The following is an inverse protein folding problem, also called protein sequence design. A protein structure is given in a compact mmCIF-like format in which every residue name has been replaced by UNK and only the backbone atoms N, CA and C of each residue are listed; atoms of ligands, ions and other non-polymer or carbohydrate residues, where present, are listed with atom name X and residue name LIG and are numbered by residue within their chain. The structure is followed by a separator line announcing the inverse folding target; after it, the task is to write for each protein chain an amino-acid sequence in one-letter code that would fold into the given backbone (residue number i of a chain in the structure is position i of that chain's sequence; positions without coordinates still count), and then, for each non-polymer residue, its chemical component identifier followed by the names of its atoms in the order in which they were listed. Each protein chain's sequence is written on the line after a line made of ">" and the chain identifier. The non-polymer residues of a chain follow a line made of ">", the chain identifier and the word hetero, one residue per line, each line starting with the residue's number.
data_IF_954841228812
#
_entry.id   IF_954841228812
#
_cell.length_a   1.000
_cell.length_b   1.000
_cell.length_c   1.000
_cell.angle_alpha   90.00
_cell.angle_beta   90.00
_cell.angle_gamma   90.00
#
_symmetry.space_group_name_H-M   'P 1'
#
loop_
_entity.id
_entity.type
_entity.pdbx_description
1 polymer ?
#
# COMPACT_ATOMS: atom_id res chain seq x y z
N UNK A 1 -16.72 0.24 -20.93
CA UNK A 1 -15.55 1.36 -21.24
C UNK A 1 -14.76 1.16 -19.92
N UNK A 2 -13.46 0.53 -20.29
CA UNK A 2 -12.92 0.25 -20.00
C UNK A 2 -12.08 0.68 -18.17
N UNK A 3 -11.95 -0.01 -16.74
CA UNK A 3 -11.44 0.60 -15.82
C UNK A 3 -10.13 0.37 -15.38
N UNK A 4 -9.56 1.26 -14.63
CA UNK A 4 -8.45 1.34 -14.68
C UNK A 4 -8.10 1.22 -12.65
N UNK A 5 -7.85 0.43 -11.88
CA UNK A 5 -7.38 0.43 -10.42
C UNK A 5 -5.94 0.49 -10.73
N UNK A 6 -5.40 1.95 -10.26
CA UNK A 6 -3.77 2.34 -9.96
C UNK A 6 -3.18 2.55 -8.65
N UNK A 7 -2.45 1.62 -7.94
CA UNK A 7 -2.16 1.59 -6.62
C UNK A 7 -0.43 1.33 -6.00
N UNK A 8 -0.52 1.95 -5.48
CA UNK A 8 1.22 1.44 -4.72
C UNK A 8 1.20 0.00 -3.97
N UNK A 9 2.08 -0.74 -4.75
CA UNK A 9 2.19 -2.23 -3.69
C UNK A 9 2.28 -2.88 -2.97
N UNK A 10 2.06 -1.72 -1.64
CA UNK A 10 2.16 -1.92 -0.92
C UNK A 10 1.39 -2.14 0.18
N UNK A 11 1.54 -2.37 1.71
CA UNK A 11 -0.08 -1.99 2.52
C UNK A 11 -1.04 -1.27 2.55
N UNK A 12 -0.72 -0.18 1.90
CA UNK A 12 -1.63 0.71 2.16
C UNK A 12 -2.07 0.86 0.94
N UNK A 13 -1.33 1.24 -0.24
CA UNK A 13 -2.26 0.95 -1.56
C UNK A 13 -3.18 -0.45 -1.93
N UNK A 14 -2.57 -1.52 -1.47
CA UNK A 14 -3.24 -2.51 -1.95
C UNK A 14 -4.46 -2.50 -0.84
N UNK A 15 -4.35 -2.47 0.47
CA UNK A 15 -5.84 -2.61 1.39
C UNK A 15 -6.72 -1.51 0.88
N UNK A 16 -6.37 -0.29 0.68
CA UNK A 16 -6.91 1.17 0.24
C UNK A 16 -7.95 0.25 -0.81
N UNK A 17 -7.61 -0.10 -2.05
CA UNK A 17 -8.28 -0.66 -3.03
C UNK A 17 -8.92 -1.79 -2.75
N UNK A 18 -8.29 -3.10 -1.91
CA UNK A 18 -9.67 -3.68 -1.98
C UNK A 18 -10.67 -3.51 -0.56
N UNK A 19 -10.93 -2.21 0.13
CA UNK A 19 -11.55 -2.19 0.78
C UNK A 19 -12.88 -1.40 -0.04
N UNK A 20 -12.37 -0.38 -1.11
CA UNK A 20 -12.99 0.07 -2.05
C UNK A 20 -13.60 -1.17 -2.84
N UNK A 21 -13.57 -1.98 -3.44
CA UNK A 21 -13.61 -3.65 -4.32
C UNK A 21 -14.33 -3.98 -3.25
N UNK A 22 -14.80 -4.50 -2.29
CA UNK A 22 -15.23 -5.08 -1.46
C UNK A 22 -16.72 -4.55 -1.32
N UNK A 23 -16.79 -3.01 -1.15
CA UNK A 23 -17.62 -2.45 -0.79
C UNK A 23 -18.10 -1.90 -2.69
N UNK A 24 -17.33 -1.32 -3.66
CA UNK A 24 -18.05 -1.29 -4.73
C UNK A 24 -17.12 -2.32 -6.08
N UNK A 25 -17.62 -3.58 -6.27
CA UNK A 25 -17.35 -4.37 -6.68
C UNK A 25 -17.31 -4.25 -8.61
N UNK A 26 -15.66 -3.95 -8.77
CA UNK A 26 -15.78 -3.76 -10.58
C UNK A 26 -14.46 -4.63 -10.80
N UNK A 27 -14.51 -4.65 -11.91
CA UNK A 27 -13.90 -5.18 -13.21
C UNK A 27 -12.95 -4.19 -13.24
N UNK A 28 -11.63 -3.89 -13.38
CA UNK A 28 -10.53 -3.03 -13.84
C UNK A 28 -9.30 -3.68 -13.78
N UNK A 29 -8.60 -2.95 -14.91
CA UNK A 29 -7.49 -3.56 -15.30
C UNK A 29 -6.31 -2.82 -13.77
N UNK A 30 -5.15 -3.78 -13.42
CA UNK A 30 -4.45 -3.13 -12.09
C UNK A 30 -3.27 -3.03 -12.86
N UNK A 31 -2.78 -1.26 -12.46
CA UNK A 31 -1.69 -1.04 -12.80
C UNK A 31 -0.80 -0.99 -11.35
N UNK A 32 -0.18 -1.42 -11.07
CA UNK A 32 0.75 -1.56 -9.59
C UNK A 32 1.83 -1.94 -9.84
N UNK A 33 3.13 -1.80 -8.80
CA UNK A 33 4.44 -2.21 -9.01
C UNK A 33 5.10 -2.24 -7.69
N UNK A 34 6.33 -2.41 -7.32
CA UNK A 34 6.87 -2.04 -6.36
C UNK A 34 6.79 -0.61 -5.49
N UNK A 35 7.26 -0.61 -4.20
CA UNK A 35 7.11 0.78 -3.67
C UNK A 35 7.52 1.83 -4.06
N UNK A 36 8.91 1.89 -4.27
CA UNK A 36 9.28 2.98 -5.11
C UNK A 36 8.79 3.28 -6.56
N UNK A 37 8.09 2.86 -7.06
CA UNK A 37 7.05 2.81 -8.43
C UNK A 37 6.12 3.70 -8.07
N UNK A 38 6.67 4.88 -8.34
CA UNK A 38 5.83 6.23 -7.78
C UNK A 38 5.03 7.49 -9.11
N UNK A 39 4.90 6.83 -10.31
CA UNK A 39 4.80 7.72 -11.49
C UNK A 39 3.75 7.05 -12.02
N UNK A 40 3.09 5.93 -11.76
CA UNK A 40 2.23 4.67 -11.92
C UNK A 40 0.93 5.15 -13.05
N UNK A 41 0.65 6.45 -12.97
CA UNK A 41 -0.73 7.12 -14.08
C UNK A 41 0.19 7.05 -15.25
N UNK A 42 1.30 7.06 -15.05
CA UNK A 42 1.89 7.18 -16.95
C UNK A 42 1.74 5.74 -17.31
N UNK A 43 1.09 4.56 -16.57
CA UNK A 43 1.09 3.23 -17.46
C UNK A 43 -0.37 3.31 -18.25
N UNK A 44 -1.32 3.88 -17.55
CA UNK A 44 -2.36 4.03 -18.10
C UNK A 44 -3.00 4.30 -19.36
N UNK A 45 -3.57 4.11 -20.73
CA UNK A 45 -3.28 3.78 -21.89
C UNK A 45 -4.69 5.40 -22.12
N UNK A 46 -3.81 6.19 -22.92
CA UNK A 46 -4.10 6.97 -23.63
C UNK A 46 -5.58 7.09 -23.94
N UNK A 47 -6.71 8.03 -24.24
CA UNK A 47 -8.04 7.57 -24.72
C UNK A 47 -9.17 6.88 -23.61
N UNK A 48 -8.90 6.97 -22.48
CA UNK A 48 -9.56 6.21 -21.18
C UNK A 48 -10.51 7.39 -21.48
N UNK A 49 -11.56 6.27 -21.18
CA UNK A 49 -12.75 7.16 -21.41
C UNK A 49 -13.44 6.34 -20.32
N UNK A 50 -13.28 5.76 -19.27
CA UNK A 50 -13.99 4.61 -18.42
C UNK A 50 -13.12 5.40 -16.67
N UNK A 51 -13.42 4.92 -15.64
CA UNK A 51 -13.01 5.16 -14.41
C UNK A 51 -11.74 4.93 -14.34
N UNK A 52 -10.79 5.72 -13.87
CA UNK A 52 -9.52 5.51 -13.51
C UNK A 52 -9.72 5.57 -11.42
N UNK A 53 -9.19 4.57 -10.71
CA UNK A 53 -9.32 4.75 -9.75
C UNK A 53 -7.68 4.75 -9.37
N UNK A 54 -7.54 5.63 -8.15
CA UNK A 54 -5.96 6.10 -7.93
C UNK A 54 -5.43 5.74 -6.78
N UNK A 55 -4.67 5.31 -5.90
CA UNK A 55 -4.92 5.06 -4.63
C UNK A 55 -2.64 4.95 -4.07
N UNK A 56 -2.93 5.90 -3.16
CA UNK A 56 -1.45 5.78 -2.19
C UNK A 56 -0.20 5.99 -3.58
N UNK A 57 -0.20 6.85 -4.27
CA UNK A 57 0.81 7.65 -5.20
C UNK A 57 -0.26 9.26 -5.55
N UNK A 58 2.30 9.64 -5.32
CA UNK A 58 1.76 10.93 -4.89
C UNK A 58 0.94 11.73 -6.13
N UNK A 59 0.39 12.59 -5.70
CA UNK A 59 -0.43 13.29 -7.09
C UNK A 59 1.16 14.20 -7.77
N UNK A 60 1.57 14.39 -6.60
CA UNK A 60 2.92 15.80 -7.44
C UNK A 60 3.27 15.03 -8.52
N UNK A 61 4.33 13.57 -8.42
CA UNK A 61 4.82 13.17 -9.41
C UNK A 61 3.93 12.78 -10.37
N UNK A 62 2.47 12.68 -10.33
CA UNK A 62 1.96 12.14 -11.47
C UNK A 62 1.09 13.14 -12.09
N UNK A 63 1.02 14.40 -11.97
CA UNK A 63 0.24 15.54 -11.93
C UNK A 63 0.24 15.54 -13.55
N UNK A 64 1.32 15.80 -14.52
CA UNK A 64 1.12 15.63 -15.67
C UNK A 64 0.25 14.38 -16.67
N UNK A 65 0.43 13.11 -16.16
CA UNK A 65 -0.29 11.94 -16.04
C UNK A 65 -1.64 12.33 -16.02
N UNK A 66 -2.05 12.79 -14.81
CA UNK A 66 -3.37 12.85 -14.63
C UNK A 66 -4.01 13.70 -15.21
N UNK A 67 -3.52 14.76 -15.79
CA UNK A 67 -4.28 15.97 -16.93
C UNK A 67 -3.98 15.76 -17.98
N UNK A 68 -3.17 14.44 -18.31
CA UNK A 68 -3.78 13.83 -19.83
C UNK A 68 -4.85 12.83 -19.80
N UNK A 69 -4.51 12.15 -18.83
CA UNK A 69 -6.08 11.20 -18.43
C UNK A 69 -7.39 11.68 -18.23
N UNK A 70 -7.41 13.08 -17.81
CA UNK A 70 -8.55 14.13 -17.39
C UNK A 70 -8.81 14.65 -18.54
N UNK A 71 -8.20 15.34 -19.80
CA UNK A 71 -8.44 15.41 -20.66
C UNK A 71 -8.36 14.80 -22.26
N UNK A 72 -8.26 13.46 -21.68
CA UNK A 72 -8.51 12.75 -22.80
C UNK A 72 -9.87 11.59 -22.43
N UNK A 73 -10.44 12.18 -21.53
CA UNK A 73 -12.12 11.45 -21.16
C UNK A 73 -12.21 10.92 -19.85
N UNK A 74 -11.21 10.87 -19.34
CA UNK A 74 -11.32 9.67 -17.62
C UNK A 74 -11.67 10.06 -16.84
N UNK A 75 -12.75 9.65 -16.27
CA UNK A 75 -13.35 10.05 -14.87
C UNK A 75 -12.10 9.62 -14.12
N UNK A 76 -11.47 10.66 -12.46
CA UNK A 76 -10.85 9.77 -11.83
C UNK A 76 -11.02 10.19 -10.58
N UNK A 77 -11.04 9.00 -9.82
CA UNK A 77 -11.04 8.98 -8.31
C UNK A 77 -9.85 8.68 -7.75
N UNK A 78 -9.61 9.92 -6.87
CA UNK A 78 -7.60 9.75 -6.29
C UNK A 78 -7.90 9.86 -4.57
N UNK A 79 -7.44 8.85 -4.10
CA UNK A 79 -6.70 9.17 -2.74
C UNK A 79 -5.45 8.78 -2.44
N UNK A 80 -4.80 9.65 -1.76
CA UNK A 80 -3.79 10.30 -1.23
C UNK A 80 -3.38 10.85 -0.10
N UNK A 81 -2.41 10.19 0.47
CA UNK A 81 -1.95 11.19 1.73
C UNK A 81 -0.16 12.04 1.81
N UNK A 82 0.20 11.69 0.74
CA UNK A 82 1.34 12.84 0.22
C UNK A 82 0.81 13.71 -0.32
N UNK A 83 2.11 14.80 -0.34
CA UNK A 83 2.16 15.98 -0.95
C UNK A 83 0.72 15.96 -2.10
N UNK A 84 -0.01 17.29 -2.00
CA UNK A 84 -0.58 17.28 -3.49
C UNK A 84 -0.42 18.69 -3.96
N UNK A 85 0.91 19.70 -3.67
CA UNK A 85 1.05 20.80 -3.91
C UNK A 85 0.78 20.80 -6.01
N UNK A 86 0.60 20.07 -6.45
CA UNK A 86 0.33 20.35 -7.77
C UNK A 86 -1.17 20.23 -8.19
N UNK A 87 -2.11 19.96 -7.28
CA UNK A 87 -3.26 19.68 -7.34
C UNK A 87 -4.04 20.91 -8.21
N UNK A 88 -4.67 20.18 -8.92
CA UNK A 88 -5.74 21.34 -9.62
C UNK A 88 -7.25 20.69 -9.70
N UNK A 89 -7.99 21.69 -9.86
CA UNK A 89 -9.83 21.34 -10.24
C UNK A 89 -9.52 20.91 -11.53
N UNK A 90 -10.57 20.02 -11.73
CA UNK A 90 -11.05 19.83 -12.54
C UNK A 90 -12.43 18.82 -12.79
N UNK A 91 -13.49 19.19 -13.60
CA UNK A 91 -14.74 18.45 -13.24
C UNK A 91 -14.95 16.86 -13.62
N UNK A 92 -13.90 15.90 -13.42
CA UNK A 92 -14.25 14.94 -13.42
C UNK A 92 -12.91 14.00 -12.87
N UNK A 93 -12.46 15.20 -11.98
CA UNK A 93 -11.44 14.82 -10.69
C UNK A 93 -12.44 14.63 -10.01
N UNK A 94 -12.10 13.91 -8.77
CA UNK A 94 -13.07 13.74 -7.36
C UNK A 94 -11.36 13.40 -6.47
N UNK A 95 -11.14 14.41 -5.74
CA UNK A 95 -9.53 14.21 -4.98
C UNK A 95 -9.96 14.13 -3.50
N UNK A 96 -9.60 12.93 -2.64
CA UNK A 96 -9.55 12.98 -1.87
C UNK A 96 -8.22 13.34 -0.63
N UNK A 97 -7.71 13.80 -0.56
CA UNK A 97 -5.91 13.99 0.13
C UNK A 97 -6.37 14.79 1.65
N UNK A 98 -5.63 14.38 2.41
CA UNK A 98 -5.16 14.39 3.68
C UNK A 98 -3.78 14.41 4.53
N UNK A 99 -2.66 15.35 4.23
CA UNK A 99 -0.93 15.38 4.24
C UNK A 99 -0.82 15.30 5.66
N UNK A 100 -1.52 14.68 6.75
CA UNK A 100 -1.72 14.98 8.20
C UNK A 100 -1.18 13.64 8.38
N UNK A 101 -0.39 13.59 9.51
CA UNK A 101 0.96 12.73 10.19
C UNK A 101 0.37 11.16 10.68
N UNK A 102 -0.95 11.41 11.01
CA UNK A 102 -1.54 10.23 11.19
C UNK A 102 -2.82 9.56 10.32
N UNK A 103 -2.78 9.89 9.27
CA UNK A 103 -3.65 9.25 7.89
C UNK A 103 -2.54 8.60 6.96
N UNK A 104 -2.81 7.31 6.50
CA UNK A 104 -2.62 6.85 5.60
C UNK A 104 -3.94 7.35 4.36
N UNK A 105 -3.52 6.62 2.78
CA UNK A 105 -4.92 6.57 2.33
C UNK A 105 -5.98 5.47 2.56
N UNK A 106 -5.28 4.46 3.13
CA UNK A 106 -6.54 3.08 3.42
C UNK A 106 -7.19 3.76 4.79
N UNK A 107 -7.53 4.69 5.69
CA UNK A 107 -7.51 5.86 6.58
C UNK A 107 -8.79 6.89 5.83
N UNK A 108 -8.42 7.27 4.33
CA UNK A 108 -9.00 7.70 3.74
C UNK A 108 -10.21 7.43 3.24
N UNK A 109 -9.67 5.83 2.89
CA UNK A 109 -10.55 4.81 2.12
C UNK A 109 -11.95 4.86 3.38
N UNK A 110 -11.51 4.46 4.33
CA UNK A 110 -11.85 3.66 5.07
C UNK A 110 -13.36 5.02 5.76
N UNK A 111 -12.72 6.27 5.91
CA UNK A 111 -13.56 7.36 6.10
C UNK A 111 -14.68 7.52 5.13
N UNK A 112 -14.33 7.04 3.86
CA UNK A 112 -15.38 7.67 2.84
C UNK A 112 -16.14 6.43 2.51
N UNK A 113 -16.00 5.42 3.13
CA UNK A 113 -17.10 3.81 3.23
C UNK A 113 -17.29 3.98 4.81
N UNK A 114 -17.05 5.18 5.44
CA UNK A 114 -17.77 5.27 6.88
C UNK A 114 -17.77 3.64 7.59
N UNK A 115 -16.11 3.35 7.62
CA UNK A 115 -16.06 2.16 8.53
C UNK A 115 -16.62 1.10 8.06
N UNK A 116 -17.12 0.60 6.98
CA UNK A 116 -17.56 -0.22 6.43
C UNK A 116 -16.32 -1.53 6.26
N UNK A 117 -15.11 -1.16 5.60
CA UNK A 117 -14.12 -2.31 5.51
C UNK A 117 -12.79 -2.26 6.79
N UNK A 118 -12.96 -1.43 8.04
CA UNK A 118 -12.33 -1.00 8.95
C UNK A 118 -11.32 -1.95 9.17
N UNK A 119 -11.55 -3.24 9.07
CA UNK A 119 -10.53 -4.35 9.78
C UNK A 119 -9.19 -4.33 8.79
N UNK A 120 -9.54 -3.94 7.00
CA UNK A 120 -7.93 -3.85 6.32
C UNK A 120 -7.45 -2.03 6.71
N UNK A 121 -8.04 -1.21 7.32
CA UNK A 121 -7.54 0.14 7.38
C UNK A 121 -6.61 -0.12 8.77
N UNK A 122 -6.99 -1.05 9.79
CA UNK A 122 -6.50 -0.98 10.51
C UNK A 122 -4.92 -1.92 10.47
N UNK A 123 -4.93 -2.93 9.29
CA UNK A 123 -4.11 -3.70 8.78
C UNK A 123 -2.91 -2.73 8.45
N UNK A 124 -3.80 -1.57 7.26
CA UNK A 124 -2.75 -0.59 6.07
C UNK A 124 -2.47 0.40 7.22
N UNK A 125 -2.88 0.80 8.13
CA UNK A 125 -1.88 1.66 9.24
C UNK A 125 -0.71 1.20 9.86
N UNK A 126 -1.32 0.02 10.49
CA UNK A 126 0.42 -0.58 10.78
C UNK A 126 1.48 -1.21 9.76
N UNK A 127 0.61 -1.24 8.77
CA UNK A 127 1.62 -1.34 7.59
C UNK A 127 2.40 -0.38 7.21
N UNK A 128 1.69 1.08 7.60
CA UNK A 128 2.71 2.21 7.41
C UNK A 128 3.17 2.76 8.24
N UNK A 129 3.43 2.06 9.25
CA UNK A 129 3.93 2.76 10.92
C UNK A 129 3.16 3.97 11.35
N UNK A 130 1.87 3.55 11.54
CA UNK A 130 1.38 4.73 12.08
C UNK A 130 0.21 4.15 13.72
N UNK A 131 1.12 3.52 14.30
CA UNK A 131 0.59 2.75 15.41
C UNK A 131 -0.23 3.17 16.49
N UNK A 132 -0.57 4.71 17.03
CA UNK A 132 -1.08 4.96 17.17
C UNK A 132 -2.47 5.56 16.66
N UNK A 133 -2.56 5.76 15.53
CA UNK A 133 -4.03 5.46 14.56
C UNK A 133 -4.29 4.22 14.41
N UNK A 134 -3.43 3.04 14.51
CA UNK A 134 -4.00 1.85 14.26
C UNK A 134 -4.74 1.52 15.39
N UNK A 135 -3.87 1.31 16.61
CA UNK A 135 -4.95 1.17 17.63
C UNK A 135 -5.98 2.43 17.99
N UNK A 136 -6.24 2.89 17.71
CA UNK A 136 -7.75 3.82 18.09
C UNK A 136 -8.78 2.90 16.80
N UNK A 137 -8.23 2.40 15.41
CA UNK A 137 -8.88 2.03 15.24
C UNK A 137 -9.27 0.99 15.24
N UNK A 138 -8.54 0.18 15.70
CA UNK A 138 -8.58 -1.37 16.05
C UNK A 138 -9.70 -1.29 17.68
N UNK A 139 -9.25 -0.79 18.27
CA UNK A 139 -10.10 -0.11 19.84
C UNK A 139 -11.60 -0.01 19.36
N UNK A 140 -11.80 1.06 18.15
CA UNK A 140 -12.74 1.33 17.55
C UNK A 140 -14.28 -0.47 17.12
N UNK A 141 -13.44 -0.97 16.75
CA UNK A 141 -14.24 -2.51 16.43
C UNK A 141 -13.87 -3.85 17.84
N UNK A 142 -13.56 -3.03 18.61
CA UNK A 142 -13.78 -3.87 19.64
C UNK A 142 -12.32 -5.06 19.16
N UNK A 143 -11.49 -4.79 19.05
CA UNK A 143 -10.42 -5.91 18.43
C UNK A 143 -9.49 -6.06 20.03
N UNK A 144 -9.58 -7.38 20.41
CA UNK A 144 -8.59 -7.84 21.17
C UNK A 144 -7.49 -7.99 21.23
N UNK A 145 -6.05 -8.34 21.80
CA UNK A 145 -4.60 -7.74 21.78
C UNK A 145 -4.11 -8.64 20.71
N UNK A 146 -4.77 -9.92 20.70
CA UNK A 146 -4.14 -11.23 20.06
C UNK A 146 -4.71 -10.79 18.46
N UNK A 147 -5.95 -10.24 17.86
CA UNK A 147 -6.61 -9.79 16.70
C UNK A 147 -5.24 -8.59 16.12
N UNK A 148 -5.56 -7.53 17.32
CA UNK A 148 -4.71 -6.61 16.79
C UNK A 148 -3.22 -6.34 16.37
N UNK A 149 -2.45 -7.66 17.17
CA UNK A 149 -1.14 -8.24 16.94
C UNK A 149 -1.10 -8.57 15.70
N UNK A 150 -2.36 -9.75 15.06
CA UNK A 150 -2.22 -10.40 13.89
C UNK A 150 -2.35 -9.42 12.56
N UNK A 151 -3.80 -8.40 12.88
CA UNK A 151 -3.91 -7.17 12.18
C UNK A 151 -1.78 -6.10 11.90
N UNK A 152 -1.44 -6.20 12.58
CA UNK A 152 -0.34 -5.02 12.58
C UNK A 152 0.75 -6.08 12.16
N UNK A 153 0.88 -7.59 12.48
CA UNK A 153 1.69 -8.47 11.20
C UNK A 153 1.43 -8.32 10.18
N UNK A 154 0.24 -8.66 10.05
CA UNK A 154 -0.44 -8.74 8.34
C UNK A 154 0.08 -7.35 7.62
N UNK A 155 0.30 -5.96 8.27
CA UNK A 155 -0.06 -5.17 7.69
C UNK A 155 2.05 -5.08 7.40
N UNK A 156 2.49 -5.19 8.47
CA UNK A 156 4.15 -5.48 8.38
C UNK A 156 4.60 -6.14 7.06
N UNK A 157 4.41 -7.32 7.27
CA UNK A 157 4.50 -8.77 5.97
C UNK A 157 4.61 -7.90 4.72
N UNK A 158 3.37 -7.28 4.00
CA UNK A 158 2.81 -6.96 2.99
C UNK A 158 3.25 -5.59 2.73
N UNK A 159 3.76 -4.95 3.99
CA UNK A 159 3.96 -3.63 3.24
C UNK A 159 6.08 -3.87 2.84
N UNK A 160 6.16 -4.34 3.61
CA UNK A 160 7.67 -5.40 3.63
C UNK A 160 7.96 -5.91 2.03
N UNK A 161 6.90 -6.74 1.79
CA UNK A 161 7.00 -7.57 0.17
C UNK A 161 6.77 -6.22 -0.49
N UNK A 162 6.41 -5.03 -0.67
CA UNK A 162 6.56 -3.94 -1.34
C UNK A 162 8.30 -3.74 -1.55
N UNK A 163 9.44 -3.50 -0.66
CA UNK A 163 10.71 -3.07 -0.69
C UNK A 163 11.22 -3.89 -1.76
N UNK A 164 11.50 -3.39 -3.29
CA UNK A 164 12.28 -3.62 -4.08
C UNK A 164 12.62 -3.19 -5.27
N UNK A 165 13.83 -3.42 -6.10
CA UNK A 165 14.31 -2.64 -7.01
C UNK A 165 12.75 -3.29 -8.48
N UNK A 166 12.28 -4.01 -8.28
CA UNK A 166 11.78 -4.48 -9.25
C UNK A 166 10.35 -5.79 -8.61
N UNK A 167 9.64 -6.24 -9.66
CA UNK A 167 8.47 -7.51 -8.53
C UNK A 167 9.65 -8.94 -8.55
N UNK A 168 10.76 -9.09 -9.35
CA UNK A 168 11.83 -9.69 -9.10
C UNK A 168 12.29 -10.04 -7.99
N UNK A 169 12.13 -8.91 -7.08
CA UNK A 169 13.23 -8.86 -6.03
C UNK A 169 11.99 -9.20 -4.22
N UNK A 170 10.67 -9.51 -5.29
CA UNK A 170 9.70 -9.68 -4.05
C UNK A 170 9.44 -10.85 -3.76
N UNK A 171 8.80 -11.13 -2.76
CA UNK A 171 8.12 -12.78 -2.40
C UNK A 171 6.62 -13.02 -3.36
N UNK A 172 6.08 -11.95 -3.97
CA UNK A 172 4.74 -12.14 -4.55
C UNK A 172 4.91 -10.64 -5.15
N UNK A 173 4.24 -10.67 -6.70
CA UNK A 173 3.77 -9.52 -7.23
C UNK A 173 2.64 -8.85 -6.93
N UNK A 174 2.75 -7.44 -6.42
CA UNK A 174 1.53 -6.69 -5.67
C UNK A 174 0.48 -7.30 -6.27
N UNK A 175 0.29 -7.05 -7.81
CA UNK A 175 -1.19 -7.35 -8.89
C UNK A 175 -1.48 -8.84 -8.32
N UNK A 176 -0.70 -10.03 -8.03
CA UNK A 176 -1.00 -11.53 -8.21
C UNK A 176 -1.42 -11.29 -6.46
N UNK A 177 -0.60 -10.77 -5.26
CA UNK A 177 -1.19 -10.79 -4.07
C UNK A 177 -2.45 -9.87 -4.22
N UNK A 178 -2.28 -8.99 -4.65
CA UNK A 178 -3.93 -8.45 -4.39
C UNK A 178 -5.20 -9.31 -4.96
N UNK A 179 -5.36 -9.93 -6.20
CA UNK A 179 -5.78 -11.05 -6.66
C UNK A 179 -6.08 -11.87 -5.38
N UNK A 180 -5.24 -12.54 -4.80
CA UNK A 180 -5.53 -13.58 -3.68
C UNK A 180 -6.21 -12.97 -2.42
N UNK A 181 -6.12 -11.45 -2.19
CA UNK A 181 -7.09 -10.67 -0.87
C UNK A 181 -8.44 -10.97 -1.72
N UNK A 182 -8.51 -10.93 -2.99
CA UNK A 182 -9.97 -10.88 -3.39
C UNK A 182 -10.73 -12.37 -3.21
N UNK A 183 -10.33 -13.38 -2.82
CA UNK A 183 -11.01 -14.22 -1.46
C UNK A 183 -11.67 -14.32 -0.46
N UNK A 184 -11.31 -13.08 0.09
CA UNK A 184 -11.50 -13.39 1.84
C UNK A 184 -12.07 -11.75 2.12
N UNK A 185 -13.25 -11.31 2.31
CA UNK A 185 -13.87 -10.04 2.64
C UNK A 185 -12.91 -9.99 4.38
N UNK A 186 -12.47 -10.46 5.25
CA UNK A 186 -11.69 -10.13 6.19
C UNK A 186 -10.56 -10.32 6.39
N UNK A 187 -9.59 -9.37 7.02
CA UNK A 187 -8.59 -9.83 6.84
C UNK A 187 -7.86 -10.82 7.70
N UNK A 188 -8.58 -11.46 9.01
CA UNK A 188 -8.78 -12.36 10.14
C UNK A 188 -8.54 -13.73 8.73
N UNK A 189 -9.53 -13.41 8.26
CA UNK A 189 -9.50 -15.03 7.43
C UNK A 189 -8.49 -14.84 6.12
N UNK A 190 -8.06 -14.01 5.67
CA UNK A 190 -7.06 -14.40 4.97
C UNK A 190 -5.52 -14.83 5.83
N UNK A 191 -5.11 -14.31 7.14
CA UNK A 191 -4.54 -14.54 7.98
C UNK A 191 -4.69 -16.39 8.20
N UNK A 192 -6.02 -16.59 8.18
CA UNK A 192 -6.20 -17.97 8.60
C UNK A 192 -5.91 -18.97 7.72
N UNK A 193 -6.59 -18.94 6.21
CA UNK A 193 -6.36 -19.36 5.64
C UNK A 193 -5.61 -19.33 4.46
N UNK A 194 -4.33 -17.91 4.06
CA UNK A 194 -3.95 -18.18 3.06
C UNK A 194 -2.52 -18.87 3.10
N UNK A 195 -2.17 -19.43 2.55
CA UNK A 195 -0.64 -19.78 1.94
C UNK A 195 0.11 -18.78 1.22
N UNK A 196 0.10 -17.59 1.11
CA UNK A 196 0.87 -16.62 0.45
C UNK A 196 0.85 -15.29 1.89
N UNK A 197 -0.30 -15.55 2.60
CA UNK A 197 0.27 -14.94 3.96
C UNK A 197 1.44 -15.96 4.51
N UNK A 198 1.22 -17.06 5.18
CA UNK A 198 1.89 -17.84 5.43
C UNK A 198 3.66 -17.59 5.10
N UNK A 199 3.82 -17.75 3.93
CA UNK A 199 4.86 -17.91 3.14
C UNK A 199 5.71 -16.21 3.08
N UNK A 200 4.69 -15.22 2.99
CA UNK A 200 5.16 -13.57 3.32
C UNK A 200 5.86 -13.60 4.68
N UNK A 201 5.36 -14.35 5.82
CA UNK A 201 5.65 -14.46 7.36
C UNK A 201 7.40 -15.01 7.04
N UNK A 202 7.32 -16.59 6.49
CA UNK A 202 8.32 -16.90 6.65
C UNK A 202 9.49 -16.41 5.97
N UNK A 203 9.42 -15.73 4.53
CA UNK A 203 10.10 -14.76 4.11
C UNK A 203 10.78 -13.74 5.06
N UNK A 204 9.91 -13.13 5.78
CA UNK A 204 10.00 -11.33 6.40
C UNK A 204 11.10 -12.19 7.60
N UNK A 205 10.75 -13.58 8.55
CA UNK A 205 11.19 -13.93 9.18
C UNK A 205 12.92 -14.34 8.71
N UNK A 206 13.16 -15.34 7.61
CA UNK A 206 14.19 -15.38 6.89
C UNK A 206 15.10 -14.24 6.55
N UNK A 207 14.41 -13.14 6.34
CA UNK A 207 15.43 -11.95 5.59
C UNK A 207 15.25 -11.03 6.98
N UNK A 208 15.18 -11.27 8.44
CA UNK A 208 15.27 -10.40 9.32
C UNK A 208 16.21 -11.22 10.28
N UNK A 209 16.24 -12.50 9.87
CA UNK A 209 17.64 -13.17 10.76
C UNK A 209 18.69 -13.17 9.70
N UNK A 210 18.51 -12.33 8.43
CA UNK A 210 19.80 -11.75 8.35
C UNK A 210 20.26 -10.40 8.68
N UNK A 211 19.90 -9.88 8.76
CA UNK A 211 20.17 -8.66 9.80
C UNK A 211 20.72 -8.95 10.96
N UNK A 212 21.13 -10.13 11.90
CA UNK A 212 21.15 -9.98 13.15
C UNK A 212 22.85 -10.13 12.89
N UNK A 213 23.30 -10.90 11.45
CA UNK A 213 24.32 -11.05 10.91
C UNK A 213 25.21 -9.77 10.85
N UNK A 214 24.28 -8.66 10.28
CA UNK A 214 25.03 -7.45 9.81
C UNK A 214 26.07 -6.54 11.08
N UNK A 215 27.15 -5.63 10.73
CA UNK A 215 27.97 -5.15 11.13
C UNK A 215 28.02 -3.67 10.71
N UNK A 216 27.69 -2.82 11.61
CA UNK A 216 28.02 -1.39 11.11
C UNK A 216 29.37 -1.19 10.28
N UNK A 217 29.13 -0.57 8.78
CA UNK A 217 30.07 -0.49 8.22
C UNK A 217 31.04 0.95 8.63
N UNK A 218 30.51 1.75 9.36
CA UNK A 218 30.78 2.93 10.18
C UNK A 218 29.69 3.09 11.67
N UNK A 219 30.42 3.39 12.50
CA UNK A 219 29.44 3.72 13.90
C UNK A 219 30.17 4.83 14.21
N UNK A 220 28.79 6.01 14.86
CA UNK A 220 29.52 6.69 15.78
C UNK A 220 27.79 7.35 16.63
N UNK A 221 27.98 8.12 17.26
CA UNK A 221 28.18 8.71 18.46
C UNK A 221 26.53 9.18 18.22
N UNK A 222 26.05 9.60 16.86
CA UNK A 222 24.80 10.07 16.20
C UNK A 222 24.13 9.25 15.41
N UNK A 223 24.89 7.60 15.05
CA UNK A 223 24.17 6.67 14.54
C UNK A 223 25.16 5.93 13.70
N UNK A 224 24.40 4.84 13.01
CA UNK A 224 25.28 3.66 12.58
C UNK A 224 25.00 3.53 11.18
N UNK A 225 26.30 3.33 10.02
CA UNK A 225 26.01 2.99 8.72
C UNK A 225 26.09 1.58 8.31
N UNK A 226 25.26 1.31 7.33
CA UNK A 226 24.82 -0.03 7.29
C UNK A 226 25.20 -0.45 5.61
N UNK A 227 25.90 -1.12 5.04
CA UNK A 227 26.29 -1.31 3.69
C UNK A 227 25.23 -2.89 3.58
N UNK A 228 24.23 -3.02 2.63
CA UNK A 228 23.54 -4.18 2.55
C UNK A 228 24.53 -4.63 1.15
N UNK A 229 24.47 -6.25 0.97
CA UNK A 229 24.57 -6.88 -0.24
C UNK A 229 23.63 -6.43 -1.32
N UNK A 230 24.19 -6.45 -2.71
CA UNK A 230 22.84 -6.44 -3.48
C UNK A 230 22.04 -7.45 -4.00
N UNK A 231 21.29 -7.63 -3.18
CA UNK A 231 20.31 -9.37 -3.22
C UNK A 231 18.99 -8.61 -2.65
N UNK A 232 18.17 -9.09 -3.10
CA UNK A 232 16.47 -9.26 -2.57
C UNK A 232 16.19 -9.25 -1.62
N UNK A 233 16.51 -10.11 -1.03
CA UNK A 233 16.03 -9.60 0.59
C UNK A 233 17.11 -8.54 1.25
N UNK A 234 17.85 -8.11 1.16
CA UNK A 234 18.46 -6.79 1.51
C UNK A 234 17.59 -5.80 1.24
N UNK A 235 17.40 -5.89 -0.20
CA UNK A 235 16.29 -5.11 -0.79
C UNK A 235 15.26 -4.63 0.35
N UNK A 236 14.03 -5.96 0.01
CA UNK A 236 13.18 -5.56 1.20
C UNK A 236 13.49 -5.44 2.44
N UNK A 237 14.24 -5.86 3.42
CA UNK A 237 14.42 -5.59 4.52
C UNK A 237 14.81 -4.33 4.85
N UNK A 238 15.11 -3.55 4.00
CA UNK A 238 15.38 -2.01 3.68
C UNK A 238 14.68 -1.06 4.63
N UNK A 239 13.56 -1.45 3.80
CA UNK A 239 12.69 -0.73 4.64
C UNK A 239 12.18 -0.86 6.21
N UNK A 240 12.78 -2.05 6.84
CA UNK A 240 12.73 -2.95 8.31
C UNK A 240 13.93 -1.96 8.99
N UNK A 241 14.87 -2.16 8.55
CA UNK A 241 15.90 -1.52 8.95
C UNK A 241 16.15 0.14 8.98
N UNK A 242 15.53 0.89 7.74
CA UNK A 242 15.76 2.16 8.60
C UNK A 242 14.61 3.09 9.21
N UNK A 243 13.33 2.21 9.37
CA UNK A 243 12.45 2.55 10.31
C UNK A 243 12.69 2.34 11.82
#
# INVERSE_FOLDING_TARGET
>A
MTHYDVFNGDADGIFALHQLRLDTPRQAELITGVKREIELLQRVPHGCGGQVTVLDVSLDCNAAALRRLLDGGAAVEYFDHHSADCAFAHPRLRLHCDGSPEVCTSILVDRHLAGRQRPWAVAAAFGDNLEGPAQLLAASLGLDAAATAALAQLGRVVNYNAYGESEHDLHIAPAALYRALGAYAQPLDFIAGSEIYRMLCDGYRDDCARLQGLRPHAEHDAGAVYILPASAWARRVSGVLAN
#
